data_IF_871273578161
#
_entry.id   IF_871273578161
#
_cell.length_a   1.000
_cell.length_b   1.000
_cell.length_c   1.000
_cell.angle_alpha   90.00
_cell.angle_beta   90.00
_cell.angle_gamma   90.00
#
_symmetry.space_group_name_H-M   'P 1'
#
loop_
_entity.id
_entity.type
_entity.pdbx_description
1 polymer ?
#
# COMPACT_ATOMS: atom_id res chain seq x y z
N UNK A 1 -18.75 -9.53 -0.66
CA UNK A 1 -18.20 -8.01 -0.16
C UNK A 1 -16.89 -7.95 -0.55
N UNK A 2 -16.27 -7.00 -1.25
CA UNK A 2 -14.68 -6.61 -1.76
C UNK A 2 -14.26 -6.03 -1.18
N UNK A 3 -13.86 -6.53 0.37
CA UNK A 3 -12.92 -6.32 1.04
C UNK A 3 -11.39 -6.17 0.25
N UNK A 4 -11.26 -4.62 0.41
CA UNK A 4 -10.09 -4.46 -0.43
C UNK A 4 -8.81 -5.06 0.19
N UNK A 5 -7.79 -5.89 0.32
CA UNK A 5 -6.80 -6.68 0.46
C UNK A 5 -5.54 -5.34 0.49
N UNK A 6 -4.38 -5.46 1.22
CA UNK A 6 -3.41 -5.05 0.92
C UNK A 6 -2.79 -5.61 0.11
N UNK A 7 -1.68 -5.02 -0.66
CA UNK A 7 -1.34 -6.06 -1.45
C UNK A 7 0.57 -6.65 -1.11
N UNK A 8 0.80 -5.44 0.64
CA UNK A 8 1.71 -5.78 1.11
C UNK A 8 1.39 -6.70 2.24
N UNK A 9 0.01 -6.37 3.11
CA UNK A 9 0.38 -7.29 4.58
C UNK A 9 -1.15 -7.89 4.07
N UNK A 10 -2.09 -8.25 3.52
CA UNK A 10 -2.90 -9.18 2.90
C UNK A 10 -3.92 -8.74 4.01
N UNK A 11 -3.88 -7.97 4.54
CA UNK A 11 -4.76 -7.11 5.70
C UNK A 11 -6.66 -7.03 4.81
N UNK A 12 -7.72 -6.44 5.61
CA UNK A 12 -8.65 -6.16 4.90
C UNK A 12 -8.74 -4.56 5.85
N UNK A 13 -8.52 -3.48 5.14
CA UNK A 13 -8.69 -2.27 5.94
C UNK A 13 -8.51 -1.27 4.84
N UNK A 14 -8.99 -0.21 5.18
CA UNK A 14 -8.96 1.43 4.24
C UNK A 14 -7.63 1.01 3.54
N UNK A 15 -7.84 0.54 2.16
CA UNK A 15 -6.93 0.53 1.17
C UNK A 15 -7.05 1.95 0.11
N UNK A 16 -5.47 2.72 -0.26
CA UNK A 16 -4.88 3.15 -0.90
C UNK A 16 -4.24 3.09 -2.03
N UNK A 17 -4.54 3.95 -3.07
CA UNK A 17 -3.54 3.51 -4.21
C UNK A 17 -2.16 4.01 -3.68
N UNK A 18 -1.38 3.76 -4.11
CA UNK A 18 0.30 4.34 -3.94
C UNK A 18 0.45 5.20 -4.99
N UNK A 19 1.20 6.27 -5.24
CA UNK A 19 1.49 7.36 -6.28
C UNK A 19 2.05 7.03 -6.74
N UNK A 20 3.19 6.30 -6.54
CA UNK A 20 4.53 5.89 -7.04
C UNK A 20 4.03 3.70 -7.99
N UNK A 21 3.87 3.43 -7.29
CA UNK A 21 3.88 2.26 -8.07
C UNK A 21 1.99 1.90 -8.19
N UNK A 22 0.87 2.71 -7.65
CA UNK A 22 -0.19 2.41 -8.41
C UNK A 22 -0.79 1.39 -7.39
N UNK A 23 -0.14 0.67 -6.98
CA UNK A 23 -0.14 -0.63 -5.81
C UNK A 23 -1.62 0.20 -4.68
N UNK A 24 -2.93 -1.59 -4.30
CA UNK A 24 -3.28 -1.17 -3.02
C UNK A 24 -2.97 -1.26 -1.86
N UNK A 25 -2.97 -0.39 -1.24
CA UNK A 25 -2.07 -0.51 0.27
C UNK A 25 -2.98 0.24 1.70
N UNK A 26 -2.64 -0.57 2.15
CA UNK A 26 -3.99 -0.23 3.64
C UNK A 26 -3.10 1.47 4.19
N UNK A 27 -3.90 2.30 5.20
CA UNK A 27 -3.32 3.39 5.32
C UNK A 27 -2.09 2.93 6.72
N UNK A 28 -1.90 1.57 7.07
CA UNK A 28 -1.01 1.32 8.07
C UNK A 28 0.25 1.03 7.27
N UNK A 29 0.34 0.77 5.96
CA UNK A 29 1.14 0.30 5.01
C UNK A 29 1.72 1.70 4.11
N UNK A 30 0.88 2.75 4.26
CA UNK A 30 1.20 4.00 3.41
C UNK A 30 1.59 4.63 3.97
N UNK A 31 2.21 5.59 3.42
CA UNK A 31 3.44 6.55 4.05
C UNK A 31 2.22 7.29 4.39
N UNK A 32 2.39 8.94 5.17
CA UNK A 32 2.04 10.60 5.06
C UNK A 32 1.89 10.42 3.82
N UNK A 33 3.34 10.41 2.81
CA UNK A 33 3.47 11.27 1.41
C UNK A 33 2.77 10.52 0.47
N UNK A 34 1.75 9.19 0.95
CA UNK A 34 0.70 8.81 -0.24
C UNK A 34 1.56 7.83 -0.89
N UNK A 35 2.25 7.42 -0.77
CA UNK A 35 3.87 6.24 -0.84
C UNK A 35 3.65 5.07 -0.16
N UNK A 36 3.37 3.82 -0.84
CA UNK A 36 3.56 2.76 -0.05
C UNK A 36 5.15 2.57 0.73
N UNK A 37 5.16 2.04 1.58
CA UNK A 37 6.57 1.74 2.91
C UNK A 37 7.37 0.97 1.64
N UNK A 38 6.80 -0.03 0.99
CA UNK A 38 7.92 -0.99 0.05
C UNK A 38 8.79 0.51 -0.99
N UNK A 39 7.87 0.98 -1.51
CA UNK A 39 8.08 2.33 -2.79
C UNK A 39 9.24 3.10 -1.97
N UNK A 40 8.53 3.72 -0.63
CA UNK A 40 9.86 4.28 0.15
C UNK A 40 10.83 3.51 0.53
N UNK A 41 10.89 2.36 0.65
CA UNK A 41 12.12 1.89 0.92
C UNK A 41 12.88 1.62 -0.02
N UNK A 42 12.95 1.50 -1.35
CA UNK A 42 13.64 1.62 -2.28
C UNK A 42 14.38 0.37 -2.30
N UNK A 43 13.96 -0.26 -3.51
CA UNK A 43 14.53 -1.14 -4.75
C UNK A 43 15.25 -2.35 -4.03
N UNK A 44 14.79 -3.35 -4.26
CA UNK A 44 15.41 -4.58 -4.62
C UNK A 44 14.48 -5.99 -5.44
N UNK A 45 14.17 -5.45 -6.72
CA UNK A 45 14.05 -6.66 -7.60
C UNK A 45 14.30 -6.06 -9.08
#
# INVERSE_FOLDING_TARGET
MVESLCDICGGAAAIQSCKLCGKRVCSSCMTKRGVCKVCLSGMKY
#
